data_IF_262250972170
#
_entry.id   IF_262250972170
#
_cell.length_a   1.000
_cell.length_b   1.000
_cell.length_c   1.000
_cell.angle_alpha   90.00
_cell.angle_beta   90.00
_cell.angle_gamma   90.00
#
_symmetry.space_group_name_H-M   'P 1'
#
loop_
_entity.id
_entity.type
_entity.pdbx_description
1 polymer ?
#
# COMPACT_ATOMS: atom_id res chain seq x y z
N UNK A 1 -14.46 -13.60 0.89
CA UNK A 1 -15.32 -13.96 -0.57
C UNK A 1 -14.41 -12.93 -1.28
N UNK A 2 -14.24 -11.85 -1.42
CA UNK A 2 -13.78 -11.06 -2.46
C UNK A 2 -12.17 -11.54 -2.99
N UNK A 3 -11.49 -11.89 -1.93
CA UNK A 3 -9.85 -12.93 -2.06
C UNK A 3 -10.28 -13.73 -2.46
N UNK A 4 -11.42 -14.78 -2.41
CA UNK A 4 -11.47 -16.31 -3.18
C UNK A 4 -11.78 -16.09 -4.66
N UNK A 5 -12.24 -14.98 -4.61
CA UNK A 5 -12.72 -14.93 -6.00
C UNK A 5 -11.65 -14.05 -7.14
N UNK A 6 -11.22 -13.25 -6.58
CA UNK A 6 -9.96 -12.58 -7.11
C UNK A 6 -8.80 -13.11 -6.77
N UNK A 7 -8.24 -14.33 -6.26
CA UNK A 7 -7.43 -14.85 -6.31
C UNK A 7 -5.98 -14.29 -5.65
N UNK A 8 -6.76 -13.65 -4.29
CA UNK A 8 -5.55 -12.70 -3.26
C UNK A 8 -5.54 -14.01 -2.38
N UNK A 9 -4.06 -14.32 -1.92
CA UNK A 9 -3.82 -14.90 -0.69
C UNK A 9 -3.86 -14.19 0.99
N UNK A 10 -4.45 -14.51 1.92
CA UNK A 10 -4.51 -14.10 2.94
C UNK A 10 -4.05 -14.50 4.21
N UNK A 11 -3.24 -13.32 4.82
CA UNK A 11 -2.73 -13.77 6.41
C UNK A 11 -3.92 -13.48 7.42
N UNK A 12 -4.61 -14.23 8.19
CA UNK A 12 -5.65 -13.78 8.24
C UNK A 12 -5.02 -13.43 10.01
N UNK A 13 -5.13 -12.18 10.50
CA UNK A 13 -4.84 -11.61 11.55
C UNK A 13 -6.16 -11.46 12.79
N UNK A 14 -6.05 -12.27 14.23
CA UNK A 14 -7.26 -11.99 14.61
C UNK A 14 -6.98 -10.10 15.86
N UNK A 15 -5.70 -10.22 16.32
CA UNK A 15 -5.75 -9.28 17.58
C UNK A 15 -3.99 -8.65 17.37
N UNK A 16 -3.50 -7.81 18.33
CA UNK A 16 -2.43 -7.08 17.81
C UNK A 16 -2.03 -7.52 19.16
N UNK A 17 -2.32 -7.47 20.30
CA UNK A 17 -1.43 -7.86 21.77
C UNK A 17 -2.38 -8.34 22.59
N UNK A 18 -1.43 -9.57 23.19
CA UNK A 18 -2.42 -10.51 24.14
C UNK A 18 -2.46 -9.68 25.59
N UNK A 19 -2.22 -8.81 25.92
CA UNK A 19 -2.42 -7.71 26.85
C UNK A 19 -3.86 -7.51 27.36
N UNK A 20 -4.04 -6.68 28.43
CA UNK A 20 -5.40 -6.19 28.27
C UNK A 20 -4.98 -4.51 28.54
N UNK A 21 -3.72 -4.27 28.75
CA UNK A 21 -3.19 -2.68 28.66
C UNK A 21 -3.65 -2.66 27.15
N UNK A 22 -3.05 -3.62 26.63
CA UNK A 22 -2.58 -2.89 24.87
C UNK A 22 -3.62 -3.42 23.50
N UNK A 23 -4.79 -3.97 24.57
CA UNK A 23 -5.73 -4.40 23.86
C UNK A 23 -6.56 -3.34 22.71
N UNK A 24 -6.27 -2.84 21.97
CA UNK A 24 -6.91 -1.61 21.51
C UNK A 24 -8.56 -1.77 20.81
N UNK A 25 -9.63 -1.56 20.83
CA UNK A 25 -10.54 -1.53 20.60
C UNK A 25 -11.52 -2.24 21.05
N UNK A 26 -11.45 -3.15 22.10
CA UNK A 26 -12.20 -4.26 22.91
C UNK A 26 -13.01 -3.53 24.24
N UNK A 27 -14.12 -3.56 24.54
CA UNK A 27 -15.03 -3.33 25.47
C UNK A 27 -14.78 -4.36 26.54
N UNK A 28 -14.03 -5.21 26.43
CA UNK A 28 -13.93 -6.52 27.50
C UNK A 28 -12.11 -6.34 27.44
N UNK A 29 -11.73 -7.11 28.87
CA UNK A 29 -10.23 -6.86 29.08
C UNK A 29 -10.09 -8.59 27.90
N UNK A 30 -8.81 -8.84 27.27
CA UNK A 30 -8.21 -9.51 26.30
C UNK A 30 -8.01 -10.96 27.13
N UNK A 31 -8.12 -11.00 28.14
CA UNK A 31 -7.47 -12.24 29.09
C UNK A 31 -9.01 -12.59 28.96
N UNK A 32 -10.15 -12.36 28.84
CA UNK A 32 -11.78 -12.73 29.60
C UNK A 32 -12.68 -13.03 28.67
N UNK A 33 -11.95 -12.93 27.11
CA UNK A 33 -12.85 -13.29 25.73
C UNK A 33 -12.00 -13.96 25.00
N UNK A 34 -10.41 -14.06 24.92
CA UNK A 34 -9.54 -14.64 24.06
C UNK A 34 -10.41 -15.87 23.51
N UNK A 35 -10.76 -16.78 24.24
CA UNK A 35 -11.12 -18.00 23.81
C UNK A 35 -12.50 -18.25 23.13
N UNK A 36 -13.20 -16.88 23.23
CA UNK A 36 -14.33 -16.57 22.17
C UNK A 36 -14.07 -16.13 21.18
N UNK A 37 -12.91 -15.42 21.37
CA UNK A 37 -12.93 -14.66 19.73
C UNK A 37 -12.20 -15.44 19.04
N UNK A 38 -10.79 -16.29 19.16
CA UNK A 38 -10.28 -17.07 18.59
C UNK A 38 -11.41 -17.99 17.82
N UNK A 39 -11.96 -18.76 18.57
CA UNK A 39 -12.89 -19.72 18.22
C UNK A 39 -14.28 -19.25 17.10
N UNK A 40 -14.52 -17.93 17.55
CA UNK A 40 -15.77 -17.61 16.57
C UNK A 40 -15.17 -16.85 15.27
N UNK A 41 -13.29 -16.47 15.25
CA UNK A 41 -13.04 -15.84 14.22
C UNK A 41 -12.45 -17.03 13.22
N UNK A 42 -12.22 -18.45 13.24
CA UNK A 42 -11.67 -19.48 13.19
C UNK A 42 -12.56 -19.84 12.35
N UNK A 43 -13.98 -20.32 13.04
CA UNK A 43 -15.06 -20.79 12.48
C UNK A 43 -15.83 -20.02 11.24
N UNK A 44 -15.43 -18.52 11.96
CA UNK A 44 -16.31 -17.87 10.51
C UNK A 44 -15.58 -17.73 9.33
N UNK A 45 -14.10 -17.94 9.40
CA UNK A 45 -13.11 -17.82 8.14
C UNK A 45 -12.50 -19.21 7.63
N UNK A 46 -12.31 -20.42 8.51
CA UNK A 46 -12.11 -21.39 7.85
C UNK A 46 -12.18 -21.84 6.61
N UNK A 47 -13.12 -21.68 5.91
CA UNK A 47 -13.92 -22.14 4.88
C UNK A 47 -13.19 -21.29 3.42
N UNK A 48 -12.51 -20.46 3.71
CA UNK A 48 -11.78 -19.49 2.75
C UNK A 48 -10.79 -20.42 2.20
N UNK A 49 -10.97 -20.20 0.77
CA UNK A 49 -9.58 -21.11 0.37
C UNK A 49 -8.42 -19.74 -0.20
N UNK A 50 -9.05 -18.70 0.31
CA UNK A 50 -7.77 -17.34 0.11
C UNK A 50 -7.28 -17.57 1.36
N UNK A 51 -7.04 -18.04 2.49
CA UNK A 51 -6.84 -17.93 3.77
C UNK A 51 -5.98 -19.05 4.01
N UNK A 52 -4.93 -18.70 4.25
CA UNK A 52 -3.34 -19.48 3.94
C UNK A 52 -2.06 -19.90 5.26
N UNK A 53 -2.61 -18.33 6.32
CA UNK A 53 -2.08 -18.61 7.33
C UNK A 53 -2.75 -17.86 8.47
N UNK A 54 -3.32 -18.37 9.55
CA UNK A 54 -3.35 -17.94 10.77
C UNK A 54 -2.64 -17.34 11.82
N UNK A 55 -2.79 -15.49 11.76
CA UNK A 55 -1.75 -14.96 13.10
C UNK A 55 -2.34 -14.62 14.10
N UNK A 56 -1.72 -15.04 15.17
CA UNK A 56 -2.28 -15.09 16.14
C UNK A 56 -2.14 -13.93 17.51
N UNK A 57 -1.38 -12.87 16.66
CA UNK A 57 -0.74 -11.38 17.55
C UNK A 57 0.29 -10.75 16.50
N UNK A 58 0.15 -9.68 16.81
CA UNK A 58 1.69 -8.63 16.31
C UNK A 58 2.60 -8.01 17.76
N UNK A 59 3.89 -8.03 17.55
CA UNK A 59 5.00 -7.03 17.90
C UNK A 59 4.75 -7.42 19.70
N UNK A 60 4.35 -8.62 20.21
CA UNK A 60 4.43 -9.14 21.53
C UNK A 60 5.86 -8.76 22.42
N UNK A 61 6.67 -8.45 21.74
CA UNK A 61 8.17 -8.17 22.20
C UNK A 61 8.57 -6.98 21.75
N UNK A 62 8.05 -6.14 22.21
CA UNK A 62 9.04 -4.54 21.60
C UNK A 62 9.81 -3.89 22.24
N UNK A 63 9.79 -3.84 23.66
CA UNK A 63 10.56 -2.98 23.92
C UNK A 63 10.83 -3.32 25.77
N UNK A 64 11.65 -3.02 26.08
CA UNK A 64 11.99 -2.74 28.13
C UNK A 64 10.98 -2.67 28.67
N UNK A 65 10.11 -3.18 29.12
CA UNK A 65 8.94 -2.72 30.36
C UNK A 65 7.76 -2.72 29.76
N UNK A 66 7.61 -3.09 28.28
CA UNK A 66 6.63 -3.22 28.00
C UNK A 66 6.15 -4.82 27.02
N UNK A 67 5.50 -5.56 27.66
CA UNK A 67 5.18 -6.95 26.92
C UNK A 67 3.98 -6.44 26.67
N UNK A 68 3.76 -7.36 25.07
CA UNK A 68 2.17 -7.21 24.43
C UNK A 68 1.36 -8.67 25.16
N UNK A 69 2.41 -9.16 26.40
CA UNK A 69 1.36 -10.19 27.00
C UNK A 69 1.24 -10.38 28.06
N UNK A 70 0.82 -10.45 29.02
CA UNK A 70 1.02 -10.95 30.83
C UNK A 70 1.12 -11.92 31.20
N UNK A 71 1.78 -12.44 32.35
CA UNK A 71 2.10 -13.59 32.81
C UNK A 71 3.66 -13.75 32.71
N UNK A 72 3.77 -14.67 32.28
CA UNK A 72 4.94 -16.17 33.13
C UNK A 72 6.25 -15.34 31.96
N UNK A 73 7.44 -16.02 32.60
CA UNK A 73 8.50 -15.68 31.83
C UNK A 73 9.34 -16.83 31.09
N UNK A 74 7.92 -17.15 30.25
CA UNK A 74 8.68 -17.80 29.18
C UNK A 74 8.26 -17.35 27.80
N UNK A 75 8.21 -15.39 27.59
CA UNK A 75 8.25 -15.13 26.60
C UNK A 75 6.73 -15.26 25.27
N UNK A 76 5.80 -15.39 26.23
CA UNK A 76 4.61 -16.18 25.81
C UNK A 76 4.62 -17.77 24.90
N UNK A 77 5.42 -18.56 25.04
CA UNK A 77 5.25 -19.87 24.37
C UNK A 77 4.42 -20.46 24.79
N UNK A 78 3.82 -20.73 26.04
CA UNK A 78 2.67 -20.80 26.52
C UNK A 78 0.98 -20.31 25.91
N UNK A 79 0.94 -19.39 26.15
CA UNK A 79 0.25 -18.40 25.57
C UNK A 79 -0.31 -19.16 23.87
N UNK A 80 0.74 -18.68 23.43
CA UNK A 80 0.95 -19.27 21.81
C UNK A 80 0.37 -20.82 21.66
N UNK A 81 0.98 -21.04 22.56
CA UNK A 81 0.43 -23.02 22.55
C UNK A 81 -0.91 -22.71 22.61
N UNK A 82 -1.42 -22.40 23.82
CA UNK A 82 -2.75 -22.87 24.11
C UNK A 82 -3.87 -22.16 22.87
N UNK A 83 -3.19 -21.23 22.01
CA UNK A 83 -4.14 -20.31 20.86
C UNK A 83 -4.02 -21.11 19.88
N UNK A 84 -2.78 -21.64 19.48
CA UNK A 84 -2.50 -22.62 18.62
C UNK A 84 -3.53 -23.95 18.74
N UNK A 85 -4.08 -24.57 19.97
CA UNK A 85 -4.09 -25.32 20.17
C UNK A 85 -5.65 -25.39 19.84
N UNK A 86 -6.01 -24.02 20.20
CA UNK A 86 -7.60 -24.07 20.25
C UNK A 86 -7.96 -23.77 18.69
N UNK A 87 -6.91 -22.92 18.18
CA UNK A 87 -7.11 -22.90 16.26
C UNK A 87 -7.23 -23.98 15.92
N UNK A 88 -6.13 -24.99 15.82
CA UNK A 88 -6.36 -26.78 15.65
C UNK A 88 -7.35 -27.33 15.76
N UNK A 89 -8.20 -27.07 16.83
CA UNK A 89 -9.45 -28.02 17.21
C UNK A 89 -10.35 -27.23 16.44
N UNK A 90 -10.33 -26.20 15.44
CA UNK A 90 -11.41 -25.88 14.01
C UNK A 90 -10.99 -25.80 13.12
N UNK A 91 -9.26 -25.66 13.10
CA UNK A 91 -8.82 -25.75 11.67
C UNK A 91 -7.70 -26.55 11.39
N UNK A 92 -7.34 -27.79 11.20
CA UNK A 92 -6.31 -28.21 11.58
C UNK A 92 -5.28 -28.03 10.31
N UNK A 93 -5.67 -27.28 9.66
CA UNK A 93 -5.21 -27.41 7.53
C UNK A 93 -4.24 -26.11 7.63
N UNK A 94 -4.30 -25.46 8.11
CA UNK A 94 -3.50 -24.07 8.05
C UNK A 94 -2.91 -23.96 9.35
N UNK A 95 -1.57 -23.87 8.78
CA UNK A 95 -0.17 -23.26 9.96
C UNK A 95 -0.61 -21.80 10.68
N UNK A 96 -0.32 -21.73 11.97
CA UNK A 96 -0.33 -20.00 12.59
C UNK A 96 0.96 -19.73 13.01
N UNK A 97 1.11 -18.53 13.21
CA UNK A 97 1.98 -17.48 13.04
C UNK A 97 2.16 -16.76 14.26
N UNK A 98 2.94 -15.92 14.84
CA UNK A 98 3.18 -14.18 15.22
C UNK A 98 3.77 -13.99 14.75
N UNK A 99 3.18 -12.41 14.09
CA UNK A 99 4.12 -11.12 13.76
C UNK A 99 5.16 -10.84 15.16
N UNK A 100 6.54 -10.89 14.63
CA UNK A 100 7.39 -10.65 15.62
C UNK A 100 8.04 -9.36 15.33
N UNK A 101 8.61 -8.27 16.57
CA UNK A 101 9.46 -7.07 16.50
C UNK A 101 9.98 -6.92 17.46
N UNK A 102 10.82 -6.24 17.52
CA UNK A 102 12.40 -6.83 17.18
C UNK A 102 12.70 -7.95 17.66
N UNK A 103 13.78 -8.75 17.68
CA UNK A 103 13.69 -9.95 17.68
C UNK A 103 13.60 -10.61 19.48
N UNK A 104 13.93 -9.52 20.24
CA UNK A 104 13.47 -8.83 21.50
C UNK A 104 14.18 -7.77 21.97
N UNK A 105 13.22 -6.99 23.01
CA UNK A 105 13.33 -5.76 23.26
C UNK A 105 15.00 -5.28 23.57
N UNK A 106 15.29 -4.39 23.16
CA UNK A 106 15.99 -3.52 23.24
C UNK A 106 17.52 -3.82 23.58
N UNK A 107 18.02 -4.73 24.33
CA UNK A 107 19.35 -4.67 24.77
C UNK A 107 20.64 -5.89 23.67
N UNK A 108 20.17 -6.47 23.27
CA UNK A 108 21.01 -7.50 22.05
C UNK A 108 20.74 -6.78 20.69
N UNK A 109 20.25 -5.80 19.89
CA UNK A 109 19.15 -4.97 18.94
C UNK A 109 20.43 -3.82 18.64
N UNK A 110 20.84 -3.23 20.11
CA UNK A 110 21.82 -1.86 19.72
C UNK A 110 22.96 -2.17 19.80
N UNK A 111 23.57 -1.74 18.49
CA UNK A 111 24.41 -1.47 17.93
C UNK A 111 26.07 -1.81 18.16
N UNK A 112 25.71 -2.91 18.81
CA UNK A 112 27.24 -4.09 19.26
C UNK A 112 27.60 -5.01 17.74
N UNK A 113 28.27 -4.25 16.53
CA UNK A 113 28.45 -5.68 15.83
C UNK A 113 29.21 -6.89 16.23
N UNK A 114 29.66 -6.65 17.35
CA UNK A 114 30.21 -7.73 18.10
C UNK A 114 28.67 -9.17 18.50
N UNK A 115 27.60 -8.55 18.60
CA UNK A 115 27.03 -9.16 18.84
C UNK A 115 26.17 -9.82 17.58
N UNK A 116 26.22 -9.46 16.63
CA UNK A 116 25.00 -9.84 15.28
C UNK A 116 25.98 -11.02 14.87
N UNK A 117 26.85 -11.93 15.08
CA UNK A 117 27.52 -13.03 14.81
C UNK A 117 26.80 -14.10 15.56
N UNK A 118 26.16 -13.55 16.84
CA UNK A 118 25.61 -14.21 17.84
C UNK A 118 23.86 -14.40 18.18
N UNK A 119 23.60 -13.74 16.88
CA UNK A 119 22.21 -13.09 16.66
C UNK A 119 21.51 -14.40 16.46
N UNK A 120 20.37 -14.70 17.87
CA UNK A 120 19.72 -16.42 17.72
C UNK A 120 17.94 -15.83 17.66
N UNK A 121 17.32 -16.13 16.81
CA UNK A 121 15.90 -16.57 16.68
C UNK A 121 15.37 -16.25 18.11
N UNK A 122 14.15 -15.68 18.65
CA UNK A 122 13.55 -15.29 20.00
C UNK A 122 12.95 -16.67 20.19
N UNK A 123 12.27 -17.16 21.15
CA UNK A 123 11.98 -18.48 21.55
C UNK A 123 10.77 -18.92 21.18
N UNK A 124 9.62 -17.47 21.38
CA UNK A 124 8.66 -17.46 20.43
C UNK A 124 8.57 -18.16 18.65
N UNK A 125 9.83 -16.96 18.63
CA UNK A 125 9.63 -17.49 16.98
C UNK A 125 9.70 -19.10 16.80
N UNK A 126 10.76 -19.93 17.58
CA UNK A 126 11.03 -21.52 17.64
C UNK A 126 10.26 -22.11 18.02
N UNK A 127 9.07 -21.62 18.69
CA UNK A 127 7.86 -22.23 19.19
C UNK A 127 6.92 -22.08 18.20
N UNK A 128 7.05 -21.05 17.10
CA UNK A 128 5.53 -20.81 16.00
C UNK A 128 5.50 -21.81 14.74
N UNK A 129 4.59 -22.20 14.38
CA UNK A 129 5.02 -23.22 12.98
C UNK A 129 5.59 -22.68 11.79
N UNK A 130 5.28 -21.20 11.78
CA UNK A 130 5.95 -20.16 10.90
C UNK A 130 6.66 -18.94 11.83
N UNK A 131 7.99 -18.53 11.60
CA UNK A 131 8.14 -17.54 12.36
C UNK A 131 8.57 -16.30 11.43
N UNK A 132 7.15 -15.35 11.73
CA UNK A 132 6.90 -14.33 11.15
C UNK A 132 7.73 -12.61 12.04
N UNK A 133 8.03 -11.77 11.07
CA UNK A 133 8.96 -10.64 11.80
C UNK A 133 8.48 -9.77 10.65
N UNK A 134 8.59 -8.58 11.78
CA UNK A 134 8.23 -7.37 11.16
C UNK A 134 9.30 -6.60 10.93
N UNK A 135 10.07 -5.98 9.51
CA UNK A 135 10.87 -5.41 9.47
C UNK A 135 12.38 -5.97 9.68
N UNK A 136 12.99 -7.71 9.62
CA UNK A 136 13.78 -8.39 10.51
C UNK A 136 14.54 -8.70 9.47
N UNK A 137 14.16 -8.71 7.75
CA UNK A 137 14.81 -9.41 6.48
C UNK A 137 16.30 -9.86 6.69
N UNK A 138 16.70 -8.62 7.41
CA UNK A 138 18.43 -8.19 7.80
C UNK A 138 19.31 -9.45 8.50
N UNK A 139 18.02 -9.97 9.09
CA UNK A 139 18.67 -10.88 10.77
C UNK A 139 18.13 -12.42 10.18
N UNK A 140 17.76 -12.90 9.26
CA UNK A 140 17.11 -13.90 8.61
C UNK A 140 18.80 -15.64 8.38
N UNK A 141 19.76 -14.55 7.65
CA UNK A 141 20.31 -15.30 7.45
C UNK A 141 21.43 -16.16 9.06
N UNK A 142 21.10 -15.04 9.95
CA UNK A 142 21.68 -15.17 11.48
C UNK A 142 21.26 -15.86 12.37
N UNK A 143 19.50 -16.60 11.98
CA UNK A 143 18.78 -17.24 12.43
C UNK A 143 19.07 -18.54 12.16
N UNK A 144 18.89 -18.41 10.67
CA UNK A 144 18.70 -19.91 10.56
C UNK A 144 20.19 -20.82 10.31
N UNK A 145 21.33 -19.69 10.84
CA UNK A 145 22.28 -20.43 10.85
C UNK A 145 21.88 -21.54 12.70
N UNK A 146 21.49 -21.37 12.87
CA UNK A 146 21.05 -21.14 14.55
C UNK A 146 19.70 -22.21 14.53
N UNK A 147 18.72 -22.40 13.50
CA UNK A 147 17.55 -23.25 13.13
C UNK A 147 17.63 -23.57 12.14
N UNK A 148 18.34 -24.10 11.27
CA UNK A 148 17.86 -24.25 9.78
C UNK A 148 16.75 -25.09 9.67
N UNK A 149 15.68 -25.35 10.16
CA UNK A 149 14.40 -25.51 10.10
C UNK A 149 13.56 -24.56 10.26
N UNK A 150 13.72 -23.35 10.32
CA UNK A 150 12.67 -22.30 10.65
C UNK A 150 11.99 -22.11 9.03
N UNK A 151 10.50 -22.18 8.98
CA UNK A 151 9.91 -21.24 7.96
C UNK A 151 9.46 -20.03 8.14
N UNK A 152 10.20 -18.76 7.50
CA UNK A 152 10.16 -17.52 7.46
C UNK A 152 8.76 -16.82 6.69
N UNK A 153 8.54 -16.00 7.42
CA UNK A 153 7.50 -14.88 6.75
C UNK A 153 7.85 -13.77 7.51
N UNK A 154 7.77 -12.68 6.22
CA UNK A 154 8.13 -11.41 6.72
C UNK A 154 7.00 -10.81 6.28
N UNK A 155 5.95 -10.28 7.49
CA UNK A 155 4.91 -9.86 7.72
C UNK A 155 4.41 -8.60 7.60
N UNK A 156 5.39 -8.05 7.95
CA UNK A 156 5.58 -6.67 7.38
C UNK A 156 7.03 -5.67 6.97
N UNK A 157 6.92 -5.31 5.87
CA UNK A 157 8.09 -4.69 5.22
C UNK A 157 7.89 -3.24 5.12
N UNK A 158 8.96 -2.32 5.55
CA UNK A 158 9.30 -1.08 5.06
C UNK A 158 9.00 -0.96 3.33
N UNK A 159 7.71 0.46 3.01
CA UNK A 159 7.95 0.63 1.49
C UNK A 159 9.31 1.51 0.98
N UNK A 160 9.99 1.91 2.40
CA UNK A 160 11.60 2.72 1.92
C UNK A 160 12.44 1.91 0.99
N UNK A 161 12.82 0.63 1.55
CA UNK A 161 13.41 -0.18 0.95
C UNK A 161 13.03 -0.85 -0.13
N UNK A 162 11.64 -0.74 -0.42
CA UNK A 162 11.16 -1.57 -1.90
C UNK A 162 11.29 -2.92 -2.06
N UNK A 163 11.78 -3.05 -3.41
CA UNK A 163 12.76 -4.56 -3.81
C UNK A 163 13.19 -4.91 -2.77
N UNK A 164 14.36 -4.50 -2.19
CA UNK A 164 15.73 -5.18 -1.53
C UNK A 164 15.23 -6.24 -0.73
N UNK A 165 14.15 -6.30 -0.11
CA UNK A 165 13.96 -7.29 0.73
C UNK A 165 13.28 -8.66 -0.30
N UNK A 166 13.15 -8.15 -1.14
CA UNK A 166 11.83 -9.38 -2.12
C UNK A 166 12.79 -10.26 -2.94
N UNK A 167 13.85 -8.81 -3.50
CA UNK A 167 15.22 -10.05 -4.42
C UNK A 167 16.20 -10.89 -3.33
N UNK A 168 16.48 -9.88 -2.59
CA UNK A 168 17.07 -10.96 -1.30
C UNK A 168 16.63 -12.01 -0.70
N UNK A 169 15.25 -12.35 -0.75
CA UNK A 169 14.38 -13.54 0.17
C UNK A 169 14.81 -14.81 -0.68
N UNK A 170 14.97 -15.42 0.30
CA UNK A 170 15.57 -16.78 0.57
C UNK A 170 13.89 -17.83 0.30
N UNK A 171 13.98 -17.85 -0.92
CA UNK A 171 12.82 -18.71 -1.75
C UNK A 171 12.76 -20.08 -1.05
N UNK A 172 13.89 -20.61 -0.45
CA UNK A 172 13.37 -22.14 0.35
C UNK A 172 12.98 -22.23 1.27
N UNK A 173 13.52 -21.45 2.25
CA UNK A 173 12.51 -20.89 3.73
C UNK A 173 12.14 -19.48 3.86
N UNK A 174 11.24 -19.10 3.27
CA UNK A 174 10.65 -17.71 3.40
C UNK A 174 9.39 -17.63 2.37
N UNK A 175 8.14 -18.10 3.24
CA UNK A 175 6.77 -18.11 2.45
C UNK A 175 6.33 -16.86 1.56
N UNK A 176 6.86 -15.78 2.18
CA UNK A 176 6.69 -14.59 1.18
C UNK A 176 7.06 -13.30 2.02
N UNK A 177 6.50 -12.21 1.60
CA UNK A 177 6.49 -10.77 2.16
C UNK A 177 5.36 -10.09 2.18
N UNK A 178 5.26 -9.47 3.03
CA UNK A 178 4.42 -8.55 2.64
C UNK A 178 4.69 -7.05 3.13
N UNK A 179 4.19 -5.72 2.49
CA UNK A 179 4.46 -4.30 2.74
C UNK A 179 3.56 -4.00 3.52
N UNK A 180 4.09 -3.51 4.75
CA UNK A 180 3.11 -2.34 5.69
C UNK A 180 2.85 -1.03 4.44
N UNK A 181 1.43 -1.16 5.10
CA UNK A 181 0.59 -0.06 4.49
C UNK A 181 1.02 0.48 2.86
N UNK A 182 0.30 -0.78 2.33
CA UNK A 182 0.28 -0.80 0.71
C UNK A 182 -0.59 0.23 0.15
N UNK A 183 -1.45 0.22 1.05
CA UNK A 183 -2.88 1.43 0.47
C UNK A 183 -2.37 2.26 1.67
N UNK A 184 -2.59 3.47 1.62
CA UNK A 184 -2.66 4.90 2.49
C UNK A 184 -4.09 4.73 3.32
N UNK A 185 -3.66 4.95 4.68
CA UNK A 185 -5.31 4.62 5.47
C UNK A 185 -4.89 5.85 6.75
N UNK A 186 -6.35 5.73 7.53
CA UNK A 186 -6.24 6.73 8.82
C UNK A 186 -5.88 6.29 9.81
N UNK A 187 -5.52 7.12 10.72
CA UNK A 187 -4.63 6.38 11.72
C UNK A 187 -3.24 6.73 11.84
N UNK A 188 -3.08 6.11 12.89
CA UNK A 188 -1.16 6.10 12.89
C UNK A 188 -0.14 7.06 12.37
N UNK A 189 -0.90 8.89 12.44
CA UNK A 189 -0.64 9.64 12.05
C UNK A 189 0.55 10.22 13.05
N UNK A 190 2.00 10.62 12.89
CA UNK A 190 2.94 11.00 13.58
C UNK A 190 2.80 13.06 14.01
N UNK A 191 1.78 13.91 13.34
CA UNK A 191 1.60 15.27 13.19
C UNK A 191 0.50 15.45 12.73
N UNK A 192 -0.22 16.37 13.25
CA UNK A 192 -1.53 17.25 12.68
C UNK A 192 -0.69 18.13 11.58
N UNK A 193 -1.50 18.25 10.70
CA UNK A 193 -3.03 17.86 10.18
C UNK A 193 -3.33 16.55 9.03
N UNK A 194 -1.69 16.12 9.47
CA UNK A 194 -1.72 14.84 8.77
C UNK A 194 -3.11 13.40 9.51
N UNK A 195 -3.90 13.04 8.26
CA UNK A 195 -4.54 12.16 9.18
C UNK A 195 -4.09 10.63 9.51
N UNK A 196 -2.87 10.11 8.95
CA UNK A 196 -2.96 8.90 8.44
C UNK A 196 -1.61 8.43 7.98
N UNK A 197 -1.10 7.17 8.01
CA UNK A 197 -0.51 7.19 7.19
C UNK A 197 -0.66 6.82 5.78
N UNK A 198 0.46 7.30 4.98
CA UNK A 198 1.07 8.08 3.73
C UNK A 198 2.41 7.78 3.35
N UNK A 199 3.10 6.73 3.62
CA UNK A 199 4.32 5.69 3.40
C UNK A 199 4.02 4.64 2.08
N UNK A 200 3.26 4.83 1.81
CA UNK A 200 2.25 3.47 0.48
C UNK A 200 2.56 3.94 -0.52
N UNK A 201 1.95 2.38 -1.42
CA UNK A 201 2.44 2.53 -3.02
C UNK A 201 1.10 3.09 -3.56
N UNK A 202 -0.25 2.79 -2.94
CA UNK A 202 -1.75 3.61 -3.05
C UNK A 202 -2.02 4.37 -2.52
N UNK A 203 -2.66 5.84 -2.88
CA UNK A 203 -3.17 6.83 -2.07
C UNK A 203 -4.38 5.92 -1.99
N UNK A 204 -5.06 6.55 -0.59
CA UNK A 204 -6.47 5.69 0.54
C UNK A 204 -7.64 5.78 -0.85
N UNK A 205 -7.65 6.57 -1.65
CA UNK A 205 -8.12 6.67 -3.04
C UNK A 205 -7.72 5.48 -3.98
N UNK A 206 -7.38 4.61 -4.02
CA UNK A 206 -6.61 3.34 -4.33
C UNK A 206 -5.76 3.53 -5.71
N UNK A 207 -5.08 5.07 -6.09
CA UNK A 207 -4.50 5.40 -7.18
C UNK A 207 -3.16 5.31 -6.90
N UNK A 208 -2.22 4.35 -8.06
CA UNK A 208 -1.23 4.04 -8.04
C UNK A 208 -0.21 5.77 -7.22
N UNK A 209 0.44 5.49 -6.55
CA UNK A 209 1.94 6.31 -6.63
C UNK A 209 2.87 5.53 -7.71
N UNK A 210 4.32 6.60 -8.66
CA UNK A 210 4.42 6.36 -9.72
C UNK A 210 5.80 5.03 -8.76
N UNK A 211 6.17 4.45 -7.68
CA UNK A 211 6.55 3.98 -7.18
C UNK A 211 6.16 2.31 -7.07
N UNK A 212 3.92 2.35 -7.22
CA UNK A 212 3.44 1.00 -7.73
C UNK A 212 4.48 0.11 -8.50
N UNK A 213 4.44 0.66 -9.48
CA UNK A 213 5.11 0.66 -10.95
C UNK A 213 6.03 -0.52 -10.77
N UNK A 214 7.45 0.02 -9.60
CA UNK A 214 8.47 -0.48 -9.14
C UNK A 214 8.32 -2.04 -8.72
N UNK A 215 6.84 -2.19 -8.00
CA UNK A 215 6.21 -3.86 -7.10
C UNK A 215 5.27 -4.22 -8.22
N UNK A 216 5.10 -3.53 -9.15
CA UNK A 216 4.62 -4.75 -10.40
C UNK A 216 5.68 -5.22 -11.11
N UNK A 217 6.72 -4.34 -11.75
CA UNK A 217 7.67 -5.31 -12.14
C UNK A 217 8.18 -6.19 -11.60
N UNK A 218 8.46 -6.15 -10.36
CA UNK A 218 8.84 -7.62 -9.59
C UNK A 218 7.71 -8.16 -9.63
N UNK A 219 6.63 -8.47 -9.58
CA UNK A 219 5.61 -9.51 -8.79
C UNK A 219 4.97 -9.72 -10.53
N UNK A 220 5.05 -9.10 -11.48
CA UNK A 220 4.52 -9.23 -12.94
C UNK A 220 5.34 -9.69 -13.72
N UNK A 221 6.51 -10.30 -13.84
CA UNK A 221 7.86 -10.47 -14.29
C UNK A 221 7.64 -10.49 -15.61
N UNK A 222 6.61 -11.06 -16.07
CA UNK A 222 6.06 -11.64 -17.23
C UNK A 222 5.61 -10.45 -18.33
N UNK A 223 5.19 -9.27 -17.80
CA UNK A 223 4.51 -8.41 -18.19
C UNK A 223 5.52 -6.95 -18.54
N UNK A 224 5.77 -6.64 -19.46
CA UNK A 224 6.84 -6.00 -20.11
C UNK A 224 6.27 -4.79 -19.46
N UNK A 225 6.96 -3.86 -18.57
CA UNK A 225 6.41 -2.09 -17.39
C UNK A 225 7.53 -1.12 -18.52
N UNK A 226 6.63 0.04 -18.22
CA UNK A 226 8.23 0.95 -18.16
C UNK A 226 7.29 2.54 -17.49
N UNK A 227 7.14 2.78 -16.04
CA UNK A 227 6.83 4.20 -15.82
C UNK A 227 7.60 4.87 -15.65
N UNK A 228 7.30 6.53 -15.48
CA UNK A 228 8.24 7.46 -15.28
C UNK A 228 7.37 8.15 -13.97
N UNK A 229 7.85 8.42 -13.02
CA UNK A 229 8.01 9.41 -11.85
C UNK A 229 8.45 10.56 -11.71
N UNK A 230 8.49 11.53 -11.58
CA UNK A 230 8.79 12.83 -11.38
C UNK A 230 9.54 13.42 -10.01
N UNK A 231 10.47 13.43 -9.62
CA UNK A 231 10.70 13.56 -8.22
C UNK A 231 10.80 15.18 -7.84
N UNK A 232 9.63 14.52 -6.63
CA UNK A 232 9.29 16.16 -6.30
C UNK A 232 9.83 16.48 -4.74
N UNK A 233 10.97 16.98 -4.36
CA UNK A 233 11.75 16.76 -3.64
C UNK A 233 10.97 17.25 -2.22
N UNK A 234 10.16 18.12 -2.53
CA UNK A 234 9.22 19.00 -1.75
C UNK A 234 8.53 18.13 -0.86
N UNK A 235 8.31 16.90 -1.31
CA UNK A 235 7.29 16.10 -1.03
C UNK A 235 7.73 15.02 -0.29
N UNK A 236 8.90 14.64 -0.50
CA UNK A 236 9.81 13.51 0.40
C UNK A 236 9.53 14.08 2.01
N UNK A 237 9.34 12.54 2.37
CA UNK A 237 9.02 12.36 4.13
C UNK A 237 9.63 11.03 4.52
N UNK A 238 10.26 11.16 5.57
CA UNK A 238 10.57 9.86 6.16
C UNK A 238 10.46 10.18 7.92
N UNK A 239 10.14 9.06 8.55
CA UNK A 239 10.04 9.18 9.82
C UNK A 239 10.38 7.87 10.58
N UNK A 240 11.23 7.97 11.69
CA UNK A 240 11.64 7.17 12.41
C UNK A 240 10.08 6.40 13.40
N UNK A 241 10.09 5.19 12.95
CA UNK A 241 8.52 4.64 13.50
C UNK A 241 9.29 3.42 14.00
N UNK A 242 9.03 2.89 15.32
CA UNK A 242 9.58 1.12 15.77
C UNK A 242 10.97 0.98 15.87
N UNK A 243 11.85 2.24 15.84
CA UNK A 243 13.26 2.43 15.26
C UNK A 243 13.94 1.33 13.69
N UNK A 244 12.80 1.58 12.99
CA UNK A 244 12.91 1.68 11.62
C UNK A 244 12.69 2.84 10.89
N UNK A 245 13.43 3.33 9.56
CA UNK A 245 13.38 4.50 9.20
C UNK A 245 11.96 3.89 7.66
N UNK A 246 10.66 4.50 8.17
CA UNK A 246 10.12 4.67 6.67
C UNK A 246 9.59 6.16 6.49
N UNK A 247 9.44 5.93 4.68
CA UNK A 247 9.40 6.67 3.80
C UNK A 247 8.77 7.01 3.00
N UNK A 248 9.11 7.67 1.88
CA UNK A 248 8.27 7.42 0.41
C UNK A 248 8.91 7.77 -0.33
N UNK A 249 9.59 7.69 -1.22
CA UNK A 249 9.89 8.36 -3.01
C UNK A 249 8.72 9.31 -2.77
N UNK A 250 9.09 10.59 -3.19
CA UNK A 250 8.67 11.89 -3.35
C UNK A 250 8.35 12.04 -4.91
N UNK A 251 7.51 11.03 -5.38
CA UNK A 251 7.31 10.66 -7.04
C UNK A 251 5.79 11.30 -7.47
N UNK A 252 5.77 11.84 -8.30
CA UNK A 252 4.65 12.36 -9.08
C UNK A 252 4.46 12.04 -10.56
N UNK A 253 3.17 12.46 -11.39
CA UNK A 253 3.34 12.27 -12.80
C UNK A 253 3.65 13.58 -13.35
N UNK A 254 3.97 14.70 -12.84
CA UNK A 254 3.47 16.24 -12.83
C UNK A 254 4.60 16.70 -13.73
N UNK A 255 4.03 16.88 -15.28
CA UNK A 255 5.20 17.51 -16.14
C UNK A 255 5.25 18.96 -16.43
N UNK A 256 4.56 20.08 -15.38
CA UNK A 256 3.96 21.09 -14.96
C UNK A 256 5.27 21.77 -14.57
N UNK A 257 6.09 22.13 -14.52
CA UNK A 257 7.55 23.02 -14.15
C UNK A 257 7.84 24.73 -14.55
N UNK A 258 8.63 24.96 -13.87
CA UNK A 258 9.17 26.94 -14.11
C UNK A 258 9.94 26.27 -15.67
N UNK A 259 9.82 27.59 -16.16
CA UNK A 259 10.50 27.31 -17.98
C UNK A 259 11.90 26.97 -17.61
N UNK A 260 12.94 26.32 -18.11
CA UNK A 260 13.96 26.25 -18.17
C UNK A 260 14.92 25.27 -16.87
N UNK A 261 13.66 25.09 -16.21
CA UNK A 261 14.08 24.52 -15.14
C UNK A 261 14.35 22.58 -15.51
N UNK A 262 15.70 22.43 -14.45
CA UNK A 262 16.03 20.86 -14.39
C UNK A 262 15.22 19.92 -13.66
N UNK A 263 14.88 18.79 -14.04
CA UNK A 263 14.06 17.75 -13.20
C UNK A 263 15.33 16.68 -13.33
N UNK A 264 14.62 15.57 -11.91
CA UNK A 264 15.17 14.33 -11.57
C UNK A 264 14.32 13.75 -11.85
N UNK A 265 14.12 12.62 -12.58
CA UNK A 265 13.05 11.23 -13.04
C UNK A 265 13.20 10.18 -12.48
N UNK A 266 13.17 8.98 -12.25
CA UNK A 266 12.51 7.78 -12.19
C UNK A 266 12.11 7.08 -13.40
N UNK A 267 12.86 5.80 -13.59
CA UNK A 267 11.86 4.82 -14.15
C UNK A 267 11.93 4.03 -13.91
N UNK A 268 10.65 3.18 -13.74
CA UNK A 268 10.51 1.51 -13.45
C UNK A 268 10.08 0.69 -14.67
N UNK A 269 11.09 -0.10 -14.55
CA UNK A 269 10.74 -1.34 -15.64
C UNK A 269 11.55 -2.90 -15.40
N UNK A 270 10.62 -3.46 -15.87
CA UNK A 270 11.62 -5.01 -15.75
C UNK A 270 12.17 -5.38 -17.56
N UNK A 271 12.26 -4.70 -18.13
CA UNK A 271 13.03 -4.37 -19.55
C UNK A 271 14.71 -4.69 -19.19
N UNK A 272 15.21 -5.03 -20.57
CA UNK A 272 16.74 -4.65 -20.46
C UNK A 272 17.30 -3.75 -20.17
N UNK A 273 16.61 -2.34 -21.04
CA UNK A 273 17.19 -0.49 -20.92
C UNK A 273 16.01 0.01 -21.40
N UNK A 274 16.47 1.12 -20.87
CA UNK A 274 15.00 2.35 -21.12
C UNK A 274 16.13 3.45 -22.11
N UNK A 275 15.14 4.06 -23.05
CA UNK A 275 15.74 5.08 -23.72
C UNK A 275 14.68 6.12 -23.07
N UNK A 276 15.31 7.53 -22.56
CA UNK A 276 14.40 8.36 -22.20
C UNK A 276 14.18 9.39 -23.54
N UNK A 277 13.63 10.08 -24.07
CA UNK A 277 12.83 11.10 -24.83
C UNK A 277 12.53 12.59 -24.39
N UNK A 278 12.93 13.62 -24.27
CA UNK A 278 12.45 14.84 -23.93
C UNK A 278 11.85 15.30 -25.38
N UNK A 279 10.85 15.54 -25.78
CA UNK A 279 9.99 16.51 -26.86
C UNK A 279 11.25 15.89 -28.02
N UNK A 280 11.48 14.76 -28.04
CA UNK A 280 11.58 13.74 -29.32
C UNK A 280 13.17 13.80 -28.88
N UNK A 281 14.09 14.36 -28.32
CA UNK A 281 15.50 14.29 -27.90
C UNK A 281 15.27 13.32 -27.42
N UNK A 282 17.01 12.30 -27.97
CA UNK A 282 17.04 11.41 -26.90
C UNK A 282 17.95 11.89 -25.60
N UNK A 283 17.95 11.10 -24.51
CA UNK A 283 18.54 11.59 -23.64
C UNK A 283 19.80 10.24 -22.90
N UNK A 284 19.51 9.54 -23.85
CA UNK A 284 20.14 8.35 -24.01
C UNK A 284 20.04 7.32 -23.46
N UNK A 285 20.32 6.17 -23.62
CA UNK A 285 19.92 4.50 -23.21
C UNK A 285 20.41 4.45 -21.93
N UNK A 286 19.58 3.94 -20.69
CA UNK A 286 20.22 3.59 -19.56
C UNK A 286 20.03 1.98 -19.12
N UNK A 287 21.05 1.34 -19.31
CA UNK A 287 20.21 -0.40 -18.89
C UNK A 287 19.91 -0.58 -17.40
N UNK A 288 18.52 -1.74 -17.01
CA UNK A 288 18.72 -1.88 -15.59
C UNK A 288 19.54 -2.99 -14.87
N UNK A 289 19.82 -2.37 -13.83
CA UNK A 289 21.15 -3.08 -13.21
C UNK A 289 20.46 -4.18 -12.11
N UNK A 290 20.41 -5.36 -12.88
CA UNK A 290 19.74 -6.21 -12.16
C UNK A 290 20.68 -7.29 -11.49
N UNK A 291 21.80 -6.86 -11.03
CA UNK A 291 22.71 -7.37 -10.37
C UNK A 291 22.69 -6.98 -8.86
N UNK A 292 22.28 -5.49 -8.36
CA UNK A 292 22.04 -5.22 -7.24
C UNK A 292 20.34 -4.99 -7.01
N UNK A 293 20.03 -5.49 -5.62
CA UNK A 293 18.66 -5.67 -5.64
C UNK A 293 17.55 -4.29 -5.45
N UNK A 294 18.79 -3.25 -4.62
CA UNK A 294 18.35 -1.79 -4.03
C UNK A 294 18.25 -1.11 -5.71
N UNK A 295 18.69 -1.49 -6.65
CA UNK A 295 18.78 -0.68 -7.78
C UNK A 295 17.99 -1.67 -9.01
N UNK A 296 18.16 -3.08 -8.66
CA UNK A 296 17.35 -3.52 -9.98
C UNK A 296 15.58 -2.85 -10.37
N UNK A 297 15.33 -3.06 -11.13
CA UNK A 297 14.36 -2.25 -12.09
C UNK A 297 14.14 -1.12 -11.77
N UNK A 298 14.53 0.15 -11.55
CA UNK A 298 14.76 1.23 -11.02
C UNK A 298 16.08 2.04 -11.86
N UNK A 299 16.25 3.19 -12.53
CA UNK A 299 16.83 3.84 -13.14
C UNK A 299 16.36 4.95 -12.90
N UNK A 300 17.46 5.81 -12.73
CA UNK A 300 17.58 7.23 -11.99
C UNK A 300 18.02 7.78 -13.46
N UNK A 301 17.69 9.55 -13.50
CA UNK A 301 17.69 10.17 -14.58
C UNK A 301 18.05 11.74 -14.13
N UNK A 302 19.15 12.12 -13.35
CA UNK A 302 19.42 13.05 -13.27
C UNK A 302 19.36 14.56 -14.19
N UNK A 303 18.93 15.61 -13.67
CA UNK A 303 19.01 16.76 -14.34
C UNK A 303 17.89 17.08 -16.05
N UNK A 304 17.30 16.31 -15.89
CA UNK A 304 16.40 16.07 -17.23
C UNK A 304 15.80 17.48 -17.34
N UNK A 305 15.75 18.39 -18.81
CA UNK A 305 16.06 19.70 -18.72
C UNK A 305 14.31 19.60 -19.21
N UNK A 306 13.33 20.48 -18.82
CA UNK A 306 12.42 20.38 -18.73
C UNK A 306 11.98 22.03 -20.11
N UNK A 307 12.89 22.52 -20.14
CA UNK A 307 12.49 23.80 -21.64
C UNK A 307 11.31 24.60 -21.21
N UNK A 308 11.00 24.72 -21.90
CA UNK A 308 9.12 25.62 -22.16
C UNK A 308 7.69 24.55 -21.72
N UNK A 309 8.05 23.27 -21.70
CA UNK A 309 7.12 22.61 -21.82
C UNK A 309 7.21 20.97 -22.67
N UNK A 310 6.34 20.06 -22.77
CA UNK A 310 6.12 19.07 -23.77
C UNK A 310 5.82 18.12 -23.08
N UNK A 311 6.81 17.05 -23.64
CA UNK A 311 6.47 15.59 -23.41
C UNK A 311 8.34 14.64 -22.54
N UNK A 312 8.09 13.92 -21.80
CA UNK A 312 8.96 12.98 -21.79
C UNK A 312 8.57 12.00 -22.27
N UNK A 313 9.25 11.05 -22.52
CA UNK A 313 8.97 9.48 -23.06
C UNK A 313 9.68 8.50 -23.05
N UNK A 314 9.51 7.63 -21.75
CA UNK A 314 10.39 6.47 -21.89
C UNK A 314 10.17 5.18 -22.44
N UNK A 315 10.88 4.67 -23.19
CA UNK A 315 10.83 3.70 -24.30
C UNK A 315 11.61 2.46 -23.87
N UNK A 316 11.15 1.12 -22.97
CA UNK A 316 11.61 0.00 -22.73
C UNK A 316 12.32 -0.45 -23.81
N UNK A 317 13.09 -1.45 -23.90
CA UNK A 317 13.59 -2.26 -24.99
C UNK A 317 14.16 -4.01 -23.93
N UNK A 318 14.07 -4.35 -24.88
CA UNK A 318 14.21 -5.49 -24.23
C UNK A 318 15.90 -5.88 -24.93
N UNK A 319 16.59 -7.00 -24.34
CA UNK A 319 17.49 -7.34 -25.18
C UNK A 319 18.21 -6.98 -26.46
N UNK A 320 17.56 -7.60 -27.56
CA UNK A 320 17.57 -7.32 -28.79
C UNK A 320 17.42 -5.38 -29.17
N UNK A 321 16.99 -4.69 -28.53
CA UNK A 321 16.79 -3.28 -28.77
C UNK A 321 15.58 -2.93 -29.21
N UNK A 322 14.53 -3.89 -29.74
CA UNK A 322 13.21 -4.16 -29.45
C UNK A 322 12.27 -3.03 -28.20
N UNK A 323 11.72 -2.21 -29.09
CA UNK A 323 10.54 -1.86 -27.84
C UNK A 323 9.51 -2.39 -27.45
N UNK A 324 9.16 -2.99 -26.03
CA UNK A 324 8.28 -3.76 -25.43
C UNK A 324 7.49 -3.17 -24.12
N UNK A 325 7.67 -1.61 -24.06
CA UNK A 325 6.95 -0.73 -23.50
C UNK A 325 7.09 0.13 -23.37
N UNK A 326 5.92 1.53 -23.22
CA UNK A 326 5.93 2.85 -23.67
C UNK A 326 5.25 3.27 -21.84
N UNK A 327 5.84 4.54 -21.84
CA UNK A 327 5.04 5.68 -21.10
C UNK A 327 5.31 6.99 -21.14
N UNK A 328 4.33 8.46 -21.33
CA UNK A 328 4.55 9.23 -21.46
C UNK A 328 3.69 10.19 -20.43
N UNK A 329 4.46 11.39 -20.24
CA UNK A 329 3.61 12.21 -19.67
C UNK A 329 4.37 13.47 -20.52
N UNK A 330 3.20 14.65 -19.96
CA UNK A 330 3.28 15.35 -21.12
C UNK A 330 2.59 16.71 -19.89
N UNK A 331 3.25 18.19 -20.40
CA UNK A 331 2.70 19.16 -19.66
C UNK A 331 1.29 19.75 -20.25
N UNK A 332 0.13 19.76 -19.11
CA UNK A 332 -0.81 20.50 -19.19
C UNK A 332 -1.28 21.51 -19.96
N UNK A 333 -2.29 21.96 -20.54
CA UNK A 333 -2.66 23.32 -20.54
C UNK A 333 -3.26 23.55 -20.01
N UNK A 334 -4.33 24.82 -20.06
CA UNK A 334 -5.26 25.30 -18.74
C UNK A 334 -6.73 23.88 -18.79
N UNK A 335 -7.09 24.24 -17.49
CA UNK A 335 -8.22 23.57 -17.23
C UNK A 335 -9.59 23.89 -18.44
N UNK A 336 -9.99 22.82 -18.97
CA UNK A 336 -11.06 23.10 -19.66
C UNK A 336 -12.01 22.35 -19.27
N UNK A 337 -11.90 20.81 -18.99
CA UNK A 337 -12.92 20.14 -18.38
C UNK A 337 -13.01 18.79 -17.53
N UNK A 338 -13.97 18.33 -17.06
CA UNK A 338 -13.85 17.37 -16.18
C UNK A 338 -14.35 15.55 -16.60
N UNK A 339 -13.22 15.19 -16.70
CA UNK A 339 -13.36 13.46 -16.67
C UNK A 339 -14.18 13.04 -15.84
N UNK A 340 -15.24 12.04 -15.66
CA UNK A 340 -15.83 11.80 -15.03
C UNK A 340 -15.58 9.91 -14.80
N UNK A 341 -16.16 9.09 -14.42
CA UNK A 341 -15.53 7.73 -14.85
C UNK A 341 -15.71 6.52 -13.44
N UNK A 342 -16.88 6.46 -13.39
CA UNK A 342 -17.14 4.91 -12.73
C UNK A 342 -16.96 4.01 -12.75
N UNK A 343 -16.25 3.17 -11.54
CA UNK A 343 -15.69 1.92 -11.53
C UNK A 343 -15.98 0.63 -12.20
N UNK A 344 -17.43 0.74 -11.35
CA UNK A 344 -18.37 -0.20 -11.79
C UNK A 344 -20.18 -0.10 -12.27
N UNK A 345 -19.63 0.69 -13.84
CA UNK A 345 -20.59 1.37 -14.16
C UNK A 345 -22.12 0.24 -14.19
N UNK A 346 -21.82 -0.97 -14.51
CA UNK A 346 -23.29 -1.59 -15.12
C UNK A 346 -23.32 -2.88 -14.00
N UNK A 347 -22.54 -3.14 -12.74
CA UNK A 347 -22.66 -4.26 -11.81
C UNK A 347 -22.81 -3.39 -10.63
N UNK A 348 -23.94 -2.45 -10.40
CA UNK A 348 -24.16 -1.80 -9.23
C UNK A 348 -25.01 -2.23 -8.90
N UNK A 349 -25.67 -2.87 -7.34
CA UNK A 349 -26.15 -3.52 -6.85
C UNK A 349 -27.26 -2.97 -6.15
N UNK A 350 -28.56 -2.80 -6.06
CA UNK A 350 -29.40 -1.46 -5.58
C UNK A 350 -30.08 -2.85 -3.55
N UNK A 351 -28.79 -3.04 -3.34
CA UNK A 351 -29.22 -3.73 -1.85
C UNK A 351 -29.06 -3.11 -0.42
N UNK A 352 -28.76 -1.61 -1.08
CA UNK A 352 -28.40 -0.77 0.14
C UNK A 352 -27.37 -0.61 1.03
N UNK A 353 -26.21 -1.21 0.41
CA UNK A 353 -24.93 -1.61 0.79
C UNK A 353 -23.76 -1.37 -0.33
N UNK A 354 -23.92 -1.52 -1.25
CA UNK A 354 -23.21 -1.99 -2.52
C UNK A 354 -22.59 -0.20 -2.92
N UNK A 355 -21.26 0.24 -3.30
CA UNK A 355 -20.40 1.23 -3.49
C UNK A 355 -20.42 1.37 -4.65
N UNK A 356 -20.33 2.54 -5.28
CA UNK A 356 -20.16 3.19 -6.18
C UNK A 356 -19.03 4.24 -6.39
N UNK A 357 -17.73 4.05 -7.17
CA UNK A 357 -16.49 4.94 -6.09
C UNK A 357 -16.71 5.98 -7.85
N UNK A 358 -16.68 6.94 -8.02
CA UNK A 358 -16.48 8.03 -9.05
C UNK A 358 -15.05 8.86 -9.09
N UNK A 359 -14.29 8.72 -10.25
CA UNK A 359 -12.91 9.22 -10.28
C UNK A 359 -12.96 10.38 -11.29
N UNK A 360 -13.00 11.79 -10.51
CA UNK A 360 -13.34 13.27 -11.22
C UNK A 360 -11.95 13.58 -11.24
N UNK A 361 -11.18 13.94 -12.60
CA UNK A 361 -9.98 14.65 -13.27
C UNK A 361 -10.26 15.23 -13.83
N UNK A 362 -9.36 17.30 -13.47
CA UNK A 362 -9.38 18.02 -14.26
C UNK A 362 -8.90 17.43 -15.48
N UNK A 363 -9.30 18.22 -16.48
CA UNK A 363 -8.32 17.65 -17.99
C UNK A 363 -8.13 19.22 -18.67
N UNK A 364 -7.16 19.39 -19.55
CA UNK A 364 -6.94 20.45 -20.78
C UNK A 364 -7.72 19.83 -21.74
N UNK A 365 -7.37 21.25 -23.14
CA UNK A 365 -7.97 20.60 -24.07
C UNK A 365 -7.76 19.45 -25.08
N UNK A 366 -6.31 18.40 -24.61
CA UNK A 366 -6.17 17.45 -25.09
C UNK A 366 -5.97 16.49 -24.40
N UNK A 367 -7.52 16.22 -23.78
CA UNK A 367 -7.54 15.23 -22.41
C UNK A 367 -6.33 14.86 -21.26
N UNK A 368 -5.28 15.76 -21.21
CA UNK A 368 -4.38 15.75 -19.88
C UNK A 368 -4.76 16.26 -18.33
N UNK A 369 -4.20 15.67 -17.83
CA UNK A 369 -4.54 15.79 -15.98
C UNK A 369 -3.69 16.98 -15.73
N UNK A 370 -4.61 17.90 -15.22
CA UNK A 370 -4.27 19.52 -15.41
C UNK A 370 -3.38 19.56 -13.34
N UNK A 371 -2.24 18.96 -12.74
CA UNK A 371 -1.70 18.88 -11.87
C UNK A 371 -1.92 19.95 -10.40
N UNK A 372 -1.93 20.85 -11.21
CA UNK A 372 -2.46 22.50 -10.39
C UNK A 372 -3.28 22.90 -10.10
N UNK A 373 -4.86 21.95 -10.35
CA UNK A 373 -5.90 22.81 -10.00
C UNK A 373 -6.45 22.16 -8.34
N UNK A 374 -6.82 23.04 -8.10
CA UNK A 374 -7.62 22.53 -6.49
C UNK A 374 -8.55 23.73 -6.28
N UNK A 375 -9.78 24.12 -7.36
CA UNK A 375 -11.17 25.05 -6.78
C UNK A 375 -11.93 23.27 -5.95
N UNK A 376 -12.92 24.07 -5.47
CA UNK A 376 -13.91 23.60 -4.89
C UNK A 376 -14.55 22.37 -6.63
N UNK A 377 -14.81 21.30 -5.50
CA UNK A 377 -16.07 20.38 -6.88
C UNK A 377 -17.03 20.76 -5.74
N UNK A 378 -18.49 21.07 -6.32
CA UNK A 378 -19.45 21.10 -5.82
C UNK A 378 -20.42 20.11 -6.65
N UNK A 379 -21.11 19.10 -5.98
CA UNK A 379 -21.89 18.06 -6.27
C UNK A 379 -23.40 18.20 -6.06
N UNK A 380 -24.39 18.04 -6.91
CA UNK A 380 -25.99 17.53 -6.84
C UNK A 380 -25.86 16.18 -7.10
N UNK A 381 -26.88 15.87 -6.54
CA UNK A 381 -27.01 14.05 -6.65
C UNK A 381 -28.65 13.87 -7.17
N UNK A 382 -29.25 12.93 -7.83
CA UNK A 382 -30.69 12.75 -7.72
C UNK A 382 -30.70 11.18 -8.27
N UNK A 383 -31.80 10.63 -7.19
CA UNK A 383 -32.08 9.20 -7.52
C UNK A 383 -31.77 8.14 -6.80
N UNK A 384 -31.44 6.74 -7.36
CA UNK A 384 -31.70 5.34 -6.07
C UNK A 384 -30.53 5.64 -5.09
N UNK A 385 -29.80 6.40 -4.74
CA UNK A 385 -28.35 6.20 -3.94
C UNK A 385 -28.05 7.55 -2.84
N UNK A 386 -27.26 7.41 -2.18
CA UNK A 386 -26.58 8.13 -1.30
C UNK A 386 -25.35 8.79 -1.56
N UNK A 387 -25.32 10.11 -1.19
CA UNK A 387 -23.71 10.09 -1.02
C UNK A 387 -23.38 9.79 0.23
N UNK A 388 -21.80 9.61 0.05
CA UNK A 388 -21.22 8.62 1.35
C UNK A 388 -20.55 9.81 2.03
N UNK A 389 -18.96 10.07 0.70
CA UNK A 389 -17.96 10.82 1.14
C UNK A 389 -17.96 11.42 -0.49
N UNK A 390 -16.90 12.71 -0.07
CA UNK A 390 -16.19 12.91 -1.49
C UNK A 390 -14.58 13.35 -0.93
N UNK A 391 -13.99 12.65 -1.24
CA UNK A 391 -12.60 12.22 -1.23
C UNK A 391 -11.31 12.56 -1.99
N UNK A 392 -10.47 13.79 -1.93
CA UNK A 392 -9.74 13.99 -2.77
C UNK A 392 -8.21 13.80 -2.71
N UNK A 393 -7.96 12.43 -1.63
CA UNK A 393 -6.61 12.40 -1.92
C UNK A 393 -5.41 12.92 -0.99
N UNK A 394 -6.04 13.84 -0.37
CA UNK A 394 -5.37 14.61 0.61
C UNK A 394 -5.19 14.35 2.18
N UNK A 395 -4.36 13.87 2.36
CA UNK A 395 -3.69 13.74 3.96
C UNK A 395 -3.85 14.78 4.84
N UNK A 396 -3.44 15.96 3.94
CA UNK A 396 -3.42 17.48 4.91
C UNK A 396 -4.30 17.84 5.33
N UNK A 397 -5.96 17.35 4.25
CA UNK A 397 -6.94 18.74 4.47
C UNK A 397 -7.47 18.81 5.58
N UNK A 398 -8.10 19.93 6.02
CA UNK A 398 -9.12 19.82 6.82
C UNK A 398 -10.60 19.97 6.58
N UNK A 399 -10.36 19.57 5.90
CA UNK A 399 -12.30 19.72 5.43
C UNK A 399 -12.48 18.45 5.44
N UNK A 400 -13.79 18.06 5.93
CA UNK A 400 -14.48 17.32 6.12
C UNK A 400 -14.52 16.31 4.79
N UNK A 401 -15.01 14.64 4.97
CA UNK A 401 -14.88 13.64 3.37
C UNK A 401 -16.26 13.43 3.14
N UNK A 402 -17.27 13.29 4.58
CA UNK A 402 -18.86 13.13 4.71
C UNK A 402 -19.69 14.46 5.17
N UNK A 403 -21.07 14.08 4.77
CA UNK A 403 -21.54 15.19 5.13
C UNK A 403 -21.76 16.67 4.57
N UNK A 404 -20.97 16.34 3.81
CA UNK A 404 -20.53 17.86 2.91
C UNK A 404 -20.93 16.97 1.45
N UNK A 405 -21.57 18.76 0.47
CA UNK A 405 -22.02 18.58 -0.75
C UNK A 405 -20.60 18.72 -2.14
N UNK A 406 -19.48 19.94 -1.47
CA UNK A 406 -18.55 20.63 -1.70
C UNK A 406 -17.69 20.32 -1.27
N UNK A 407 -16.11 20.06 -1.67
CA UNK A 407 -15.05 20.12 -0.96
C UNK A 407 -13.56 20.37 -2.08
N UNK A 408 -12.58 20.85 -1.99
CA UNK A 408 -11.67 21.38 -2.76
C UNK A 408 -11.25 20.26 -3.36
N UNK A 409 -10.38 19.98 -4.33
CA UNK A 409 -9.93 18.90 -5.34
C UNK A 409 -8.60 19.30 -4.53
N UNK A 410 -7.83 18.30 -4.81
CA UNK A 410 -6.06 18.05 -4.90
C UNK A 410 -5.50 17.56 -5.83
N UNK A 411 -4.53 18.24 -6.73
CA UNK A 411 -3.97 17.73 -7.97
C UNK A 411 -4.71 17.66 -8.78
N UNK A 412 -6.02 18.41 -8.76
CA UNK A 412 -7.14 17.75 -10.26
C UNK A 412 -8.23 16.91 -10.16
N UNK A 413 -7.97 16.51 -8.64
CA UNK A 413 -9.00 15.33 -8.49
C UNK A 413 -9.72 14.91 -7.29
N UNK A 414 -10.76 14.18 -7.69
CA UNK A 414 -11.52 14.19 -6.24
C UNK A 414 -12.39 12.62 -6.83
N UNK A 415 -12.66 11.91 -5.60
CA UNK A 415 -13.50 10.62 -5.88
C UNK A 415 -14.39 10.91 -5.11
N UNK A 416 -15.46 10.36 -5.73
CA UNK A 416 -17.01 10.63 -5.36
C UNK A 416 -17.25 9.06 -4.52
N UNK A 417 -17.70 8.87 -3.51
CA UNK A 417 -18.59 7.70 -3.18
C UNK A 417 -19.80 7.64 -2.85
N UNK A 418 -20.29 7.17 -3.41
CA UNK A 418 -21.95 6.52 -3.48
C UNK A 418 -22.24 5.64 -3.13
N UNK A 419 -23.40 5.18 -2.26
CA UNK A 419 -23.85 3.84 -1.71
C UNK A 419 -25.23 4.03 -2.12
N UNK A 420 -26.11 2.64 -2.77
CA UNK A 420 -26.92 2.44 -3.40
C UNK A 420 -28.40 2.22 -2.30
N UNK A 421 -29.28 2.84 -2.75
CA UNK A 421 -30.33 2.27 -2.16
C UNK A 421 -31.05 1.17 -2.31
N UNK A 422 -32.17 0.40 -1.66
CA UNK A 422 -32.39 -0.80 -1.79
C UNK A 422 -33.24 -0.90 -2.80
N UNK A 423 -34.08 -0.08 -3.15
CA UNK A 423 -34.68 0.02 -4.50
C UNK A 423 -33.63 0.10 -5.88
N UNK A 424 -33.63 -0.39 -7.20
CA UNK A 424 -33.29 -0.09 -8.28
C UNK A 424 -33.80 0.95 -8.96
N UNK A 425 -32.49 1.66 -9.49
CA UNK A 425 -33.03 3.09 -9.83
C UNK A 425 -32.25 3.59 -10.95
N UNK A 426 -32.22 5.00 -11.44
CA UNK A 426 -31.42 5.49 -12.22
C UNK A 426 -30.84 6.60 -10.80
N UNK A 427 -29.76 6.97 -11.46
CA UNK A 427 -28.66 7.83 -10.68
C UNK A 427 -28.27 8.94 -11.41
N UNK A 428 -28.54 10.42 -11.25
CA UNK A 428 -27.70 11.15 -11.58
C UNK A 428 -26.78 12.23 -11.07
N UNK A 429 -25.92 12.15 -11.21
CA UNK A 429 -24.75 13.35 -10.22
C UNK A 429 -24.46 14.39 -11.31
N UNK A 430 -24.35 15.56 -10.72
CA UNK A 430 -24.11 16.91 -11.51
C UNK A 430 -23.25 17.47 -10.87
N UNK A 431 -22.25 17.67 -11.60
CA UNK A 431 -20.96 18.15 -10.80
C UNK A 431 -20.41 19.40 -11.45
N UNK A 432 -19.98 20.50 -10.65
CA UNK A 432 -19.58 21.78 -11.05
C UNK A 432 -17.93 21.94 -9.84
N UNK A 433 -17.02 22.75 -10.49
CA UNK A 433 -16.11 23.49 -10.05
C UNK A 433 -15.37 25.04 -11.23
N UNK A 434 -15.35 25.45 -10.60
CA UNK A 434 -15.10 27.51 -11.51
C UNK A 434 -15.10 27.26 -12.29
N UNK A 435 -16.78 27.01 -12.81
CA UNK A 435 -17.19 27.05 -14.35
C UNK A 435 -17.10 25.79 -15.33
N UNK A 436 -16.16 24.67 -15.01
CA UNK A 436 -16.00 23.17 -15.64
C UNK A 436 -17.61 22.84 -14.87
N UNK A 437 -17.97 21.86 -15.86
CA UNK A 437 -19.58 21.08 -15.16
C UNK A 437 -19.51 20.02 -16.04
N UNK A 438 -20.08 19.00 -15.58
CA UNK A 438 -20.10 17.40 -15.92
C UNK A 438 -21.59 16.95 -14.99
N UNK A 439 -22.03 16.07 -16.10
CA UNK A 439 -23.15 14.93 -15.47
C UNK A 439 -22.79 13.68 -15.77
N UNK A 440 -23.11 12.71 -14.81
CA UNK A 440 -22.90 11.09 -15.03
C UNK A 440 -24.63 10.67 -15.01
N UNK A 441 -24.54 9.40 -15.52
CA UNK A 441 -25.99 9.18 -15.75
C UNK A 441 -25.74 7.67 -15.49
N UNK A 442 -26.03 6.78 -14.03
CA UNK A 442 -25.59 5.45 -13.71
C UNK A 442 -27.19 4.91 -13.21
N UNK A 443 -27.57 3.51 -13.20
CA UNK A 443 -28.12 2.76 -12.94
C UNK A 443 -28.18 1.65 -11.87
N UNK A 444 -28.66 1.58 -10.43
CA UNK A 444 -28.75 0.43 -9.97
C UNK A 444 -29.53 -0.44 -10.06
N UNK A 445 -28.80 -1.74 -10.51
CA UNK A 445 -29.76 -3.16 -10.80
C UNK A 445 -29.95 -3.86 -9.68
N UNK A 446 -31.25 -4.83 -9.37
CA UNK A 446 -31.56 -5.54 -8.61
C UNK A 446 -30.60 -6.60 -8.29
N UNK A 447 -30.24 -7.45 -7.34
CA UNK A 447 -29.50 -8.52 -7.39
C UNK A 447 -30.35 -9.58 -8.32
#
# INVERSE_FOLDING_TARGET
>A
RIADRVGILVVDELTDKWSDNDYWGGRQPFTHIWHKLITEWIKRDRNRPSIILWSLGNELQIREGWAGFEGTNDWGITTYNIFNQLVKRWDHTRLTTVAMFPARAGAITRHDKEFNDYLVPPELACATEVASFNYQSDKYDAYLKYRPDLILFQSEAETSNLLQPYYNMDKERMVGIAYWGSVEYWGESNKWPKKGWNYSFFEHTMRPYPQAYLIKTAFMPEIPEVHIGVVDAAGAESVSWNDVIVGRMALNECWNHTPGSRRSLFTFTNAHSVELLVNGQSMGIQKNDTTRANLRNMIYWKDVPYGNGGSVVAIARDKSGKEVARHRIETAGKAVALRIEAETPTDWKADGMDLQYINVTVIDKKGRPVWDYNEPLTLQMEGAARLVALDNGDHYTDELFHGITSKRMYQGRMQIILRSDQEAGNVTVKISSAGLKGTLRLKTIKE
#
